data_IF_425225154142
#
_entry.id   IF_425225154142
#
_cell.length_a   1.000
_cell.length_b   1.000
_cell.length_c   1.000
_cell.angle_alpha   90.00
_cell.angle_beta   90.00
_cell.angle_gamma   90.00
#
_symmetry.space_group_name_H-M   'P 1'
#
loop_
_entity.id
_entity.type
_entity.pdbx_description
1 polymer ?
#
# COMPACT_ATOMS: atom_id res chain seq x y z
N UNK A 1 14.73 -15.96 16.92
CA UNK A 1 13.63 -14.88 16.82
C UNK A 1 13.72 -13.86 16.07
N UNK A 2 15.11 -13.36 15.55
CA UNK A 2 15.21 -11.90 14.71
C UNK A 2 14.90 -12.30 13.15
N UNK A 3 14.98 -13.12 12.87
CA UNK A 3 14.69 -13.93 11.51
C UNK A 3 13.39 -13.86 11.42
N UNK A 4 12.90 -14.32 12.22
CA UNK A 4 10.81 -14.52 12.24
C UNK A 4 10.91 -13.37 12.55
N UNK A 5 11.06 -12.47 13.06
CA UNK A 5 10.15 -11.41 13.21
C UNK A 5 10.82 -10.23 11.75
N UNK A 6 11.53 -10.56 11.37
CA UNK A 6 12.07 -9.34 10.42
C UNK A 6 11.52 -10.34 9.27
N UNK A 7 11.30 -11.55 8.56
CA UNK A 7 10.10 -12.05 7.63
C UNK A 7 8.89 -11.42 8.32
N UNK A 8 7.99 -11.65 9.38
CA UNK A 8 6.73 -11.10 9.36
C UNK A 8 6.61 -9.67 9.38
N UNK A 9 7.52 -9.00 9.30
CA UNK A 9 7.33 -7.80 8.90
C UNK A 9 7.11 -7.51 7.33
N UNK A 10 8.65 -7.99 7.07
CA UNK A 10 8.22 -8.26 5.10
C UNK A 10 6.93 -8.95 4.44
N UNK A 11 6.64 -9.74 5.06
CA UNK A 11 5.33 -10.49 5.04
C UNK A 11 4.02 -9.35 5.35
N UNK A 12 4.48 -8.72 6.69
CA UNK A 12 3.04 -7.74 6.66
C UNK A 12 3.17 -6.80 5.23
N UNK A 13 4.56 -6.24 5.11
CA UNK A 13 4.37 -4.80 4.46
C UNK A 13 3.98 -5.64 2.77
N UNK A 14 4.51 -7.00 2.17
CA UNK A 14 4.08 -7.71 1.29
C UNK A 14 2.52 -7.71 1.00
N UNK A 15 1.57 -7.83 2.14
CA UNK A 15 0.26 -7.78 2.41
C UNK A 15 -0.24 -6.60 1.72
N UNK A 16 0.21 -5.79 2.79
CA UNK A 16 0.01 -4.46 2.34
C UNK A 16 0.37 -3.96 0.97
N UNK A 17 1.42 -3.47 0.67
CA UNK A 17 1.74 -3.59 -0.62
C UNK A 17 0.89 -4.57 -1.80
N UNK A 18 0.10 -5.42 -1.67
CA UNK A 18 -0.06 -6.10 -2.59
C UNK A 18 -1.83 -5.73 -2.54
N UNK A 19 -2.72 -5.43 -1.56
CA UNK A 19 -3.86 -4.51 -1.10
C UNK A 19 -3.64 -3.22 -1.81
N UNK A 20 -3.34 -2.47 -1.30
CA UNK A 20 -2.88 -1.73 -2.13
C UNK A 20 -2.93 -1.69 -4.04
N UNK A 21 -2.12 -2.42 -4.26
CA UNK A 21 -2.23 -2.79 -5.87
C UNK A 21 -3.19 -3.39 -6.74
N UNK A 22 -3.80 -3.68 -5.62
CA UNK A 22 -5.27 -4.34 -5.99
C UNK A 22 -6.87 -3.42 -6.00
N UNK A 23 -6.29 -2.57 -4.33
CA UNK A 23 -7.10 -1.38 -4.61
C UNK A 23 -7.09 -0.84 -5.69
N UNK A 24 -5.93 -0.26 -5.87
CA UNK A 24 -5.90 0.97 -7.10
C UNK A 24 -6.04 0.31 -8.82
N UNK A 25 -5.93 -1.19 -8.51
CA UNK A 25 -6.42 -1.98 -10.14
C UNK A 25 -8.05 -1.82 -9.98
N UNK A 26 -8.85 -2.15 -9.22
CA UNK A 26 -9.89 -1.96 -8.83
C UNK A 26 -10.97 -0.95 -9.00
N UNK A 27 -9.89 0.68 -8.13
CA UNK A 27 -10.25 1.84 -9.01
C UNK A 27 -9.79 1.98 -10.22
N UNK A 28 -9.07 1.49 -10.60
CA UNK A 28 -8.78 1.94 -12.08
C UNK A 28 -9.70 1.56 -13.15
N UNK A 29 -10.30 -0.07 -13.22
CA UNK A 29 -11.05 -0.76 -13.80
C UNK A 29 -12.31 -0.43 -13.75
N UNK A 30 -13.33 -0.06 -12.79
CA UNK A 30 -14.52 1.02 -11.63
C UNK A 30 -14.11 1.74 -12.60
N UNK A 31 -13.29 2.75 -12.33
CA UNK A 31 -13.62 4.74 -13.59
C UNK A 31 -13.65 4.23 -15.02
N UNK A 32 -12.80 3.03 -15.57
CA UNK A 32 -13.27 2.80 -17.11
C UNK A 32 -14.06 2.46 -17.40
N UNK A 33 -14.90 1.83 -16.43
CA UNK A 33 -16.23 0.85 -16.78
C UNK A 33 -16.89 1.70 -16.84
N UNK A 34 -16.90 3.01 -15.91
CA UNK A 34 -18.21 4.29 -15.80
C UNK A 34 -17.43 5.65 -16.05
N UNK A 35 -16.56 5.49 -17.29
CA UNK A 35 -16.13 6.86 -17.65
C UNK A 35 -17.03 7.70 -18.42
N UNK A 36 -18.30 6.72 -18.81
CA UNK A 36 -19.21 7.61 -19.52
C UNK A 36 -20.31 8.47 -18.69
N UNK A 37 -20.36 7.88 -17.62
CA UNK A 37 -21.11 8.40 -16.49
C UNK A 37 -20.38 9.67 -15.85
N UNK A 38 -18.92 9.10 -15.88
CA UNK A 38 -18.14 10.09 -15.01
C UNK A 38 -17.80 11.36 -16.41
N UNK A 39 -17.88 11.14 -17.68
CA UNK A 39 -17.66 12.81 -18.13
C UNK A 39 -18.90 13.19 -18.58
N UNK A 40 -20.48 12.72 -18.00
CA UNK A 40 -21.61 13.39 -18.31
C UNK A 40 -21.21 14.82 -17.68
N UNK A 41 -20.26 15.30 -16.95
CA UNK A 41 -20.28 16.66 -16.54
C UNK A 41 -21.02 17.06 -15.33
N UNK A 42 -22.58 17.22 -15.45
CA UNK A 42 -23.29 17.07 -13.44
C UNK A 42 -23.53 16.06 -12.90
N UNK A 43 -23.88 14.69 -13.51
CA UNK A 43 -23.87 13.38 -12.64
C UNK A 43 -22.76 13.42 -12.12
N UNK A 44 -21.37 13.66 -12.16
CA UNK A 44 -20.21 12.68 -11.45
C UNK A 44 -20.09 14.13 -10.28
N UNK A 45 -20.02 15.13 -10.36
CA UNK A 45 -19.97 15.87 -9.56
C UNK A 45 -20.81 16.24 -8.10
N UNK A 46 -22.38 16.22 -9.17
CA UNK A 46 -23.39 16.20 -7.87
C UNK A 46 -23.59 14.56 -7.46
N UNK A 47 -22.40 13.60 -8.02
CA UNK A 47 -22.53 11.88 -7.08
C UNK A 47 -22.23 12.03 -5.86
N UNK A 48 -20.63 13.17 -6.03
CA UNK A 48 -20.15 13.59 -4.53
C UNK A 48 -20.51 14.36 -3.54
N UNK A 49 -21.47 14.84 -3.96
CA UNK A 49 -21.94 15.81 -3.31
C UNK A 49 -22.80 14.84 -2.54
N UNK A 50 -23.58 15.52 -1.36
CA UNK A 50 -24.28 14.42 -0.25
C UNK A 50 -25.52 14.13 -0.44
N UNK A 51 -26.08 13.49 -1.15
CA UNK A 51 -27.53 12.80 -1.57
C UNK A 51 -28.41 13.48 -0.66
N UNK A 52 -29.63 13.82 -1.45
CA UNK A 52 -30.70 14.62 -0.54
C UNK A 52 -31.64 13.41 0.06
N UNK A 53 -31.69 11.93 -0.51
CA UNK A 53 -32.26 11.24 0.75
C UNK A 53 -30.82 10.82 1.93
N UNK A 54 -29.69 11.06 1.67
CA UNK A 54 -28.46 10.58 2.52
C UNK A 54 -28.56 12.30 3.75
N UNK A 55 -28.67 13.14 2.95
CA UNK A 55 -28.75 14.72 3.69
C UNK A 55 -30.06 14.66 5.04
N UNK A 56 -30.93 13.15 5.20
CA UNK A 56 -31.67 13.04 5.85
C UNK A 56 -31.41 12.70 7.54
N UNK A 57 -30.08 12.46 7.50
CA UNK A 57 -29.75 11.33 8.41
C UNK A 57 -28.25 12.17 8.73
N UNK A 58 -27.49 12.97 8.06
CA UNK A 58 -26.52 13.82 8.34
C UNK A 58 -26.87 14.86 8.70
N UNK A 59 -26.39 15.33 10.05
CA UNK A 59 -26.98 17.15 10.35
C UNK A 59 -25.82 17.70 9.65
N UNK A 60 -26.32 19.06 9.51
CA UNK A 60 -25.85 19.81 8.20
C UNK A 60 -24.65 20.22 8.45
N UNK A 61 -23.92 20.30 9.95
CA UNK A 61 -22.65 21.20 10.03
C UNK A 61 -21.26 19.51 8.91
N UNK A 62 -22.01 18.30 9.28
CA UNK A 62 -21.17 17.47 8.55
C UNK A 62 -21.54 17.32 7.28
N UNK A 63 -22.58 17.67 6.22
CA UNK A 63 -23.02 17.60 5.11
C UNK A 63 -22.42 18.55 4.28
N UNK A 64 -22.27 19.78 5.09
CA UNK A 64 -21.42 20.80 4.34
C UNK A 64 -19.64 20.52 4.88
N UNK A 65 -19.07 19.99 5.65
CA UNK A 65 -17.69 19.29 6.09
C UNK A 65 -17.47 18.44 4.69
N UNK A 66 -18.52 17.79 4.63
CA UNK A 66 -18.36 16.38 3.40
C UNK A 66 -18.24 16.96 2.18
N UNK A 67 -19.25 18.13 1.76
CA UNK A 67 -18.89 18.86 0.11
C UNK A 67 -17.90 19.69 0.27
N UNK A 68 -17.19 19.92 0.83
CA UNK A 68 -16.21 20.64 1.21
C UNK A 68 -15.09 19.94 0.80
N UNK A 69 -14.73 18.69 1.04
CA UNK A 69 -14.29 17.59 0.89
C UNK A 69 -13.79 17.29 -0.59
N UNK A 70 -15.73 17.37 -0.66
CA UNK A 70 -15.77 16.54 -2.08
C UNK A 70 -15.33 17.94 -3.66
N UNK A 71 -15.63 19.14 -2.66
CA UNK A 71 -15.16 19.67 -3.96
C UNK A 71 -13.13 19.98 -3.85
N UNK A 72 -12.83 19.77 -2.90
CA UNK A 72 -11.17 19.44 -2.97
C UNK A 72 -11.00 18.50 -3.62
N UNK A 73 -11.34 17.16 -3.36
CA UNK A 73 -11.40 16.47 -4.54
C UNK A 73 -11.79 16.27 -5.74
N UNK A 74 -12.77 17.30 -6.30
CA UNK A 74 -13.25 17.19 -7.58
C UNK A 74 -12.35 17.36 -8.78
N UNK A 75 -11.23 18.46 -8.61
CA UNK A 75 -9.89 18.43 -9.02
C UNK A 75 -9.24 17.18 -9.73
N UNK A 76 -9.25 16.55 -8.24
CA UNK A 76 -8.45 14.99 -8.66
C UNK A 76 -8.74 14.31 -9.39
N UNK A 77 -10.22 14.10 -8.78
CA UNK A 77 -11.20 12.95 -9.97
C UNK A 77 -11.54 13.72 -11.86
N UNK A 78 -11.22 14.72 -11.65
CA UNK A 78 -11.40 14.96 -12.93
C UNK A 78 -10.13 14.61 -13.74
N UNK A 79 -8.79 15.25 -12.71
CA UNK A 79 -7.67 14.63 -14.02
C UNK A 79 -7.71 12.96 -13.86
N UNK A 80 -8.16 12.13 -12.93
CA UNK A 80 -7.74 10.95 -12.77
C UNK A 80 -8.86 10.18 -13.95
N UNK A 81 -9.94 11.02 -14.50
CA UNK A 81 -11.28 10.99 -15.58
C UNK A 81 -10.34 11.14 -17.23
N UNK A 82 -9.63 12.33 -17.28
CA UNK A 82 -9.03 12.86 -18.18
C UNK A 82 -8.30 11.93 -18.98
N UNK A 83 -7.39 11.11 -17.61
CA UNK A 83 -6.62 10.23 -17.91
C UNK A 83 -6.86 8.44 -18.21
N UNK A 84 -8.11 8.30 -17.90
CA UNK A 84 -8.73 7.19 -17.98
C UNK A 84 -8.59 6.46 -19.10
N UNK A 85 -9.05 7.04 -20.45
CA UNK A 85 -9.13 6.64 -21.68
C UNK A 85 -7.32 6.15 -22.46
N UNK A 86 -6.37 6.57 -21.65
CA UNK A 86 -4.87 6.06 -22.16
C UNK A 86 -4.54 4.98 -21.29
N UNK A 87 -5.18 4.75 -20.21
CA UNK A 87 -5.14 3.60 -19.28
C UNK A 87 -6.20 2.49 -19.84
N UNK A 88 -7.22 2.56 -20.21
CA UNK A 88 -7.53 1.79 -20.97
C UNK A 88 -6.96 0.13 -21.47
N UNK A 89 -6.07 0.81 -22.17
CA UNK A 89 -5.35 -0.34 -22.67
C UNK A 89 -3.72 -0.97 -22.16
N UNK A 90 -3.67 -0.61 -21.23
CA UNK A 90 -2.36 -0.65 -20.41
C UNK A 90 -2.56 -1.12 -18.73
N UNK A 91 -3.20 -1.17 -18.23
CA UNK A 91 -3.93 -1.02 -16.46
C UNK A 91 -3.39 -2.79 -16.54
N UNK A 92 -3.85 -3.47 -17.01
CA UNK A 92 -3.70 -4.85 -16.68
C UNK A 92 -2.03 -5.02 -16.27
N UNK A 93 -1.09 -4.65 -17.81
CA UNK A 93 -0.05 -4.68 -18.10
C UNK A 93 0.89 -3.97 -16.85
N UNK A 94 0.36 -2.80 -16.87
CA UNK A 94 1.00 -1.80 -15.87
C UNK A 94 1.39 -2.68 -14.24
N UNK A 95 -0.46 -2.62 -13.80
CA UNK A 95 -0.28 -3.23 -12.90
C UNK A 95 0.58 -4.69 -11.90
N UNK A 96 0.92 -5.66 -13.08
CA UNK A 96 1.68 -6.48 -12.56
C UNK A 96 3.36 -6.45 -12.71
N UNK A 97 3.35 -5.01 -13.28
CA UNK A 97 4.87 -4.58 -13.57
C UNK A 97 5.11 -4.07 -11.78
N UNK A 98 4.56 -3.12 -12.07
CA UNK A 98 4.55 -1.97 -10.52
C UNK A 98 4.12 -3.74 -9.25
N UNK A 99 3.53 -4.51 -9.04
CA UNK A 99 3.23 -5.03 -7.93
C UNK A 99 4.35 -6.28 -8.43
N UNK A 100 5.18 -7.05 -9.12
CA UNK A 100 5.90 -7.38 -9.11
C UNK A 100 7.89 -6.80 -9.12
N UNK A 101 7.80 -5.24 -9.41
CA UNK A 101 8.98 -4.57 -8.68
C UNK A 101 8.65 -4.47 -7.69
N UNK A 102 7.59 -3.77 -7.00
CA UNK A 102 7.40 -4.13 -5.28
C UNK A 102 7.82 -5.26 -4.71
N UNK A 103 7.49 -6.55 -5.09
CA UNK A 103 7.35 -8.10 -4.59
C UNK A 103 8.87 -8.18 -4.43
N UNK A 104 9.66 -7.78 -6.11
CA UNK A 104 10.99 -8.30 -5.75
C UNK A 104 12.03 -7.27 -4.74
N UNK A 105 11.54 -6.39 -4.52
CA UNK A 105 12.31 -4.97 -3.91
C UNK A 105 11.47 -5.18 -2.37
N UNK A 106 10.60 -6.07 -1.86
CA UNK A 106 10.67 -6.42 -0.60
C UNK A 106 11.27 -7.66 -0.06
N UNK A 107 11.29 -8.42 -1.21
CA UNK A 107 12.17 -9.72 -1.09
C UNK A 107 13.55 -9.70 -0.72
N UNK A 108 14.19 -8.68 -1.79
CA UNK A 108 15.61 -8.27 -1.55
C UNK A 108 15.65 -7.78 -0.27
N UNK A 109 14.88 -6.75 0.31
CA UNK A 109 15.26 -6.00 1.77
C UNK A 109 14.73 -7.09 2.73
N UNK A 110 14.28 -8.40 2.91
CA UNK A 110 14.51 -9.46 3.16
C UNK A 110 15.40 -9.93 3.78
N UNK A 111 15.62 -10.04 2.47
CA UNK A 111 17.46 -10.64 2.12
C UNK A 111 18.28 -10.16 2.81
N UNK A 112 18.76 -8.82 2.40
CA UNK A 112 19.76 -8.08 3.17
C UNK A 112 19.57 -8.03 4.37
N UNK A 113 18.77 -7.60 5.42
CA UNK A 113 18.03 -7.49 6.23
C UNK A 113 18.25 -9.08 7.10
N UNK A 114 18.27 -10.31 6.36
CA UNK A 114 18.76 -11.70 6.56
C UNK A 114 19.93 -11.79 7.28
N UNK A 115 20.95 -11.05 5.91
CA UNK A 115 22.34 -11.16 5.53
C UNK A 115 23.00 -10.08 6.29
N UNK A 116 22.68 -9.28 6.77
CA UNK A 116 23.27 -8.18 7.87
C UNK A 116 22.60 -8.95 9.42
N UNK A 117 21.84 -9.38 9.72
CA UNK A 117 21.85 -10.62 10.88
C UNK A 117 22.77 -11.41 11.13
N UNK A 118 22.98 -12.14 10.07
CA UNK A 118 23.82 -13.08 9.76
C UNK A 118 25.18 -12.72 10.28
N UNK A 119 26.07 -11.85 9.87
CA UNK A 119 27.28 -11.13 9.77
C UNK A 119 27.38 -10.43 11.21
N UNK A 120 26.40 -10.15 11.93
CA UNK A 120 26.61 -9.23 12.70
C UNK A 120 26.84 -10.72 14.10
N UNK A 121 25.90 -11.12 14.16
CA UNK A 121 25.74 -12.86 14.54
C UNK A 121 27.19 -13.23 15.06
N UNK A 122 27.71 -13.79 13.38
CA UNK A 122 29.15 -13.76 13.17
C UNK A 122 30.15 -13.46 14.08
N UNK A 123 30.37 -11.60 14.27
CA UNK A 123 31.18 -11.06 14.98
C UNK A 123 30.94 -10.96 16.06
N UNK A 124 29.63 -11.82 16.75
CA UNK A 124 29.58 -11.74 17.98
C UNK A 124 30.72 -12.83 19.02
N UNK A 125 31.94 -12.10 19.72
CA UNK A 125 32.86 -13.08 20.31
C UNK A 125 32.38 -13.90 21.29
N UNK A 126 33.05 -15.41 21.06
CA UNK A 126 32.75 -16.78 21.78
C UNK A 126 32.95 -15.64 23.57
N UNK A 127 32.31 -15.15 24.21
CA UNK A 127 32.24 -15.03 25.78
C UNK A 127 32.10 -16.37 26.10
N UNK A 128 33.47 -17.33 26.64
CA UNK A 128 33.07 -17.69 27.89
C UNK A 128 33.46 -19.53 27.19
N UNK A 129 34.84 -19.72 27.08
CA UNK A 129 35.47 -20.65 27.17
C UNK A 129 36.57 -21.09 27.48
N UNK A 130 37.59 -20.12 28.13
CA UNK A 130 38.76 -20.58 28.99
C UNK A 130 39.00 -20.19 30.57
N UNK A 131 38.15 -21.25 31.49
CA UNK A 131 38.16 -21.33 32.86
C UNK A 131 38.21 -22.79 33.53
N UNK A 132 37.67 -23.75 32.54
CA UNK A 132 37.79 -25.48 32.75
C UNK A 132 39.43 -25.74 32.70
N UNK A 133 40.77 -24.80 32.54
CA UNK A 133 41.91 -26.01 32.44
C UNK A 133 42.77 -26.16 33.98
N UNK A 134 42.01 -24.99 34.68
CA UNK A 134 43.27 -24.81 35.79
C UNK A 134 42.57 -25.92 37.06
N UNK A 135 41.82 -26.69 37.20
CA UNK A 135 41.39 -27.77 38.26
C UNK A 135 42.00 -28.72 38.51
N UNK A 136 42.68 -29.34 37.48
CA UNK A 136 42.80 -30.70 37.54
C UNK A 136 44.84 -30.96 37.96
N UNK A 137 45.20 -29.68 38.36
CA UNK A 137 46.33 -29.53 38.41
C UNK A 137 46.71 -29.33 39.69
N UNK A 138 46.20 -30.04 40.99
CA UNK A 138 46.32 -29.82 42.31
C UNK A 138 46.30 -31.10 42.79
#
# INVERSE_FOLDING_TARGET
MFYALNWFVVVGLFMLWSLAAWALHSLAVWTVANAGVLSGGAGALGALQVPGWLAVWIPAEYASSLNAIAAYLAPVVQAVVDWAPSLAGGVLTAVWIVWAIGAVLLVLLGLLATGLIAVLRARAPASGSATNGLVAAR
#
